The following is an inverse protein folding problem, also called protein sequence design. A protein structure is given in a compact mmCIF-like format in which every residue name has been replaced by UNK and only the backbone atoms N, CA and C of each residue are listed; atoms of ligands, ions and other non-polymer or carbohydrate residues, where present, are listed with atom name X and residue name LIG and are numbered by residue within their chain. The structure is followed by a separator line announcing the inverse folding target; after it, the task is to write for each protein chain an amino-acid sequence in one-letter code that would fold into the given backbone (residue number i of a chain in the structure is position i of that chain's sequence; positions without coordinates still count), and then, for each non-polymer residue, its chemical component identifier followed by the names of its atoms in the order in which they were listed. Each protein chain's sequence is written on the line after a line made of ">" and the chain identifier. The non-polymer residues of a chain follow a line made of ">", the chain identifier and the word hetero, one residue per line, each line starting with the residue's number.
data_IF_599425013079
#
_entry.id   IF_599425013079
#
_cell.length_a   1.000
_cell.length_b   1.000
_cell.length_c   1.000
_cell.angle_alpha   90.00
_cell.angle_beta   90.00
_cell.angle_gamma   90.00
#
_symmetry.space_group_name_H-M   'P 1'
#
loop_
_entity.id
_entity.type
_entity.pdbx_description
1 polymer ?
#
# COMPACT_ATOMS: atom_id res chain seq x y z
N UNK A 1 25.50 45.82 30.51
CA UNK A 1 26.10 46.00 31.57
C UNK A 1 27.64 45.42 32.03
N UNK A 2 27.98 46.29 32.86
CA UNK A 2 29.28 46.13 33.20
C UNK A 2 29.83 44.62 33.64
N UNK A 3 28.93 43.85 34.64
CA UNK A 3 28.88 42.68 35.05
C UNK A 3 29.33 41.49 34.08
N UNK A 4 28.81 41.98 33.05
CA UNK A 4 28.69 41.31 31.68
C UNK A 4 29.87 41.04 31.17
N UNK A 5 30.01 42.01 30.82
CA UNK A 5 31.69 42.88 30.20
C UNK A 5 32.58 42.29 30.88
N UNK A 6 32.68 42.20 32.37
CA UNK A 6 33.89 41.77 32.87
C UNK A 6 33.68 40.32 33.04
N UNK A 7 32.84 39.29 32.74
CA UNK A 7 32.05 38.09 32.73
C UNK A 7 32.74 37.34 31.66
N UNK A 8 32.56 38.04 30.77
CA UNK A 8 33.24 38.04 29.37
C UNK A 8 34.92 37.88 29.03
N UNK A 9 35.04 38.74 29.78
CA UNK A 9 36.46 39.62 29.86
C UNK A 9 37.50 38.47 30.71
N UNK A 10 37.03 37.78 31.75
CA UNK A 10 37.90 36.82 32.46
C UNK A 10 37.17 35.39 31.61
N UNK A 11 36.20 35.42 30.80
CA UNK A 11 36.03 33.60 30.14
C UNK A 11 37.21 33.66 29.08
N UNK A 12 37.55 35.46 28.39
CA UNK A 12 38.39 35.22 27.35
C UNK A 12 40.00 34.88 27.74
N UNK A 13 40.65 35.97 28.60
CA UNK A 13 41.57 35.00 29.37
C UNK A 13 42.01 33.84 29.61
N UNK A 14 40.95 33.79 30.19
CA UNK A 14 40.81 31.96 30.34
C UNK A 14 41.41 30.86 29.05
N UNK A 15 40.05 31.07 28.59
CA UNK A 15 39.68 30.40 27.31
C UNK A 15 39.83 31.00 26.13
N UNK A 16 40.23 32.07 25.67
CA UNK A 16 40.71 32.63 24.59
C UNK A 16 39.10 32.91 24.01
N UNK A 17 39.27 33.19 22.66
CA UNK A 17 37.61 33.13 21.64
C UNK A 17 36.87 31.77 22.13
N UNK A 18 37.34 30.49 22.26
CA UNK A 18 36.70 29.91 22.89
C UNK A 18 35.44 29.77 24.14
N UNK A 19 36.02 31.17 25.10
CA UNK A 19 35.22 31.21 25.80
C UNK A 19 33.97 32.29 25.99
N UNK A 20 34.15 32.69 25.07
CA UNK A 20 33.32 34.43 24.37
C UNK A 20 32.33 33.04 23.30
N UNK A 21 32.20 32.33 23.11
CA UNK A 21 31.34 31.77 22.22
C UNK A 21 30.26 31.60 22.74
N UNK A 22 29.11 31.76 22.68
CA UNK A 22 27.75 31.62 22.55
C UNK A 22 27.62 30.25 22.58
N UNK A 23 27.14 29.65 24.07
CA UNK A 23 27.08 28.18 24.05
C UNK A 23 25.33 27.92 23.61
N UNK A 24 25.39 27.04 23.29
CA UNK A 24 23.86 26.39 23.27
C UNK A 24 22.92 26.72 24.17
N UNK A 25 22.15 27.55 24.32
CA UNK A 25 21.07 27.40 25.45
C UNK A 25 20.28 26.28 25.40
N UNK A 26 20.01 26.45 27.00
CA UNK A 26 19.11 25.21 27.15
C UNK A 26 19.75 24.12 27.61
N UNK A 27 18.50 22.60 27.78
CA UNK A 27 19.17 21.70 28.35
C UNK A 27 19.88 21.00 27.24
N UNK A 28 20.66 20.05 27.80
CA UNK A 28 21.44 19.19 27.02
C UNK A 28 20.28 18.41 26.32
N UNK A 29 20.66 17.75 25.04
CA UNK A 29 19.47 16.92 24.35
C UNK A 29 20.03 15.83 25.18
N UNK A 30 18.59 14.93 25.36
CA UNK A 30 18.53 13.38 26.24
C UNK A 30 18.61 13.51 27.26
N UNK A 31 19.20 15.00 28.45
CA UNK A 31 19.06 14.80 29.44
C UNK A 31 17.96 14.88 29.77
N UNK A 32 18.37 13.87 31.34
CA UNK A 32 16.60 14.17 32.35
C UNK A 32 15.81 13.08 31.24
N UNK A 33 15.88 12.13 30.66
CA UNK A 33 14.55 11.38 30.58
C UNK A 33 14.11 10.71 31.17
N UNK A 34 12.90 10.84 30.96
CA UNK A 34 11.34 10.06 32.05
C UNK A 34 11.80 8.47 31.85
N UNK A 35 12.01 7.74 31.04
CA UNK A 35 12.57 6.24 30.18
C UNK A 35 14.22 6.13 30.78
N UNK A 36 14.78 5.22 31.03
CA UNK A 36 15.63 4.81 31.03
C UNK A 36 15.97 4.21 29.99
N UNK A 37 17.83 4.08 29.48
CA UNK A 37 17.69 3.11 28.59
C UNK A 37 16.83 1.64 28.33
N UNK A 38 17.27 0.90 29.14
CA UNK A 38 16.62 -0.39 29.24
C UNK A 38 15.19 -0.23 28.67
N UNK A 39 14.30 0.57 29.45
CA UNK A 39 13.34 0.49 29.27
C UNK A 39 12.91 1.36 27.88
N UNK A 40 13.37 1.94 27.05
CA UNK A 40 13.28 2.59 26.25
C UNK A 40 13.20 1.26 24.70
N UNK A 41 14.72 0.19 25.25
CA UNK A 41 14.96 -0.85 24.35
C UNK A 41 13.83 -2.00 24.50
N UNK A 42 13.46 -1.74 25.54
CA UNK A 42 12.34 -3.03 25.85
C UNK A 42 11.17 -2.38 25.05
N UNK A 43 10.73 -0.96 25.78
CA UNK A 43 9.55 -0.62 24.92
C UNK A 43 9.44 -0.86 23.00
N UNK A 44 10.79 -0.45 22.60
CA UNK A 44 10.89 -0.21 21.27
C UNK A 44 11.04 -2.05 20.41
N UNK A 45 11.22 -3.00 21.49
CA UNK A 45 11.39 -4.32 20.78
C UNK A 45 9.54 -4.80 20.99
N UNK A 46 8.69 -4.41 22.11
CA UNK A 46 7.83 -4.59 22.40
C UNK A 46 6.29 -3.76 21.47
N UNK A 47 6.61 -2.71 20.72
CA UNK A 47 6.28 -2.48 19.68
C UNK A 47 6.70 -3.14 18.24
N UNK A 48 7.59 -3.47 17.87
CA UNK A 48 8.51 -3.80 16.67
C UNK A 48 7.77 -5.68 16.59
N UNK A 49 7.86 -6.52 18.13
CA UNK A 49 7.16 -7.73 18.05
C UNK A 49 6.37 -8.20 18.21
N UNK A 50 5.25 -7.14 18.94
CA UNK A 50 3.74 -7.68 19.54
C UNK A 50 2.86 -6.88 18.97
N UNK A 51 1.61 -6.80 18.99
CA UNK A 51 0.66 -6.20 18.98
C UNK A 51 -0.27 -6.16 19.84
N UNK A 52 -0.92 -4.76 20.62
CA UNK A 52 -1.48 -4.62 21.68
C UNK A 52 -2.34 -5.17 21.95
N UNK A 53 -2.92 -6.06 21.72
CA UNK A 53 -4.13 -6.87 22.00
C UNK A 53 -3.87 -8.18 22.45
N UNK A 54 -2.46 -8.28 22.26
CA UNK A 54 -1.55 -10.06 22.89
C UNK A 54 -0.98 -9.28 24.09
N UNK A 55 -0.71 -8.31 24.33
CA UNK A 55 -0.37 -7.44 25.74
C UNK A 55 -1.78 -7.37 26.65
N UNK A 56 -3.48 -7.56 25.94
CA UNK A 56 -4.59 -7.29 26.64
C UNK A 56 -4.64 -5.67 27.04
N UNK A 57 -4.00 -5.34 26.21
CA UNK A 57 -4.22 -4.22 25.45
C UNK A 57 -5.86 -3.52 24.78
N UNK A 58 -6.95 -2.39 25.05
CA UNK A 58 -7.99 -2.10 24.58
C UNK A 58 -7.48 -1.49 23.01
N UNK A 59 -7.05 -2.51 22.01
CA UNK A 59 -6.03 -1.33 20.58
C UNK A 59 -6.01 -1.94 19.97
N UNK A 60 -6.53 -2.45 18.56
CA UNK A 60 -5.69 -3.15 17.63
C UNK A 60 -4.46 -2.36 17.02
N UNK A 61 -3.57 -1.12 17.13
CA UNK A 61 -2.58 -0.54 16.75
C UNK A 61 -2.29 -0.17 17.61
N UNK A 62 -0.99 0.21 17.62
CA UNK A 62 0.07 0.91 18.37
C UNK A 62 -0.16 2.85 18.06
N UNK A 63 -0.94 3.09 18.51
CA UNK A 63 -0.87 4.28 18.92
C UNK A 63 -0.25 4.98 20.35
N UNK A 64 0.00 6.26 19.75
CA UNK A 64 0.13 7.49 21.18
C UNK A 64 -0.57 6.82 22.48
N UNK A 65 -2.05 6.54 22.21
CA UNK A 65 -2.78 6.06 23.86
C UNK A 65 -2.12 4.90 23.72
N UNK A 66 -1.98 4.07 23.06
CA UNK A 66 -1.91 2.64 23.47
C UNK A 66 -0.06 2.37 24.00
N UNK A 67 0.64 3.05 23.52
CA UNK A 67 2.38 3.27 24.24
C UNK A 67 1.99 3.73 25.56
N UNK A 68 1.15 4.77 25.71
CA UNK A 68 0.93 5.78 27.06
C UNK A 68 1.06 4.53 28.31
N UNK A 69 -0.75 3.70 27.43
CA UNK A 69 -1.38 2.44 28.50
C UNK A 69 0.01 1.39 28.86
N UNK A 70 0.37 1.13 27.65
CA UNK A 70 1.61 -0.03 28.07
C UNK A 70 2.93 0.18 28.67
N UNK A 71 3.57 1.72 28.71
CA UNK A 71 4.53 2.65 29.92
C UNK A 71 3.68 2.63 31.17
N UNK A 72 2.48 3.27 31.36
CA UNK A 72 1.76 3.01 32.68
C UNK A 72 1.43 1.64 33.63
N UNK A 73 1.45 0.32 32.64
CA UNK A 73 1.24 -0.44 32.90
C UNK A 73 2.36 -1.37 33.43
N UNK A 74 3.47 -1.25 32.84
CA UNK A 74 4.97 -1.81 33.16
C UNK A 74 5.26 -1.02 33.53
N UNK A 75 5.41 0.27 34.15
CA UNK A 75 6.57 0.68 34.92
C UNK A 75 6.36 2.00 35.92
N UNK A 76 4.88 1.98 35.62
CA UNK A 76 4.06 2.94 36.67
C UNK A 76 4.19 4.27 36.43
N UNK A 77 4.53 4.86 35.12
CA UNK A 77 5.02 6.08 35.08
C UNK A 77 3.53 6.53 33.71
N UNK A 78 3.22 8.08 34.40
CA UNK A 78 2.41 8.69 33.56
C UNK A 78 2.90 9.17 32.92
N UNK A 79 3.18 9.13 31.10
CA UNK A 79 3.63 9.96 30.48
C UNK A 79 3.00 10.92 29.44
N UNK A 80 3.12 12.75 29.27
CA UNK A 80 2.15 13.09 27.85
C UNK A 80 2.08 12.33 26.84
N UNK A 81 0.99 12.38 25.87
CA UNK A 81 0.54 12.15 24.86
C UNK A 81 1.95 12.55 23.79
N UNK A 82 2.41 13.88 24.17
CA UNK A 82 3.53 14.33 23.36
C UNK A 82 4.79 14.07 23.29
N UNK A 83 5.20 13.80 24.97
CA UNK A 83 6.50 13.09 25.10
C UNK A 83 6.37 11.81 24.09
N UNK A 84 5.51 11.14 24.44
CA UNK A 84 6.03 10.17 23.72
C UNK A 84 5.92 9.99 22.28
N UNK A 85 5.34 11.35 21.89
CA UNK A 85 5.59 11.33 20.23
C UNK A 85 7.04 12.08 19.95
N UNK A 86 7.89 12.50 20.94
CA UNK A 86 9.12 12.64 20.79
C UNK A 86 10.23 11.60 21.15
N UNK A 87 9.70 10.88 21.94
CA UNK A 87 10.64 9.47 21.90
C UNK A 87 9.92 8.60 20.77
N UNK A 88 8.77 8.26 19.98
CA UNK A 88 9.00 8.07 19.02
C UNK A 88 9.70 8.37 17.89
N UNK A 89 9.55 9.53 17.99
CA UNK A 89 10.44 10.32 16.82
C UNK A 89 12.05 10.48 16.95
N UNK A 90 12.34 9.73 18.20
CA UNK A 90 13.73 9.68 18.63
C UNK A 90 14.52 8.23 18.19
N UNK A 91 13.33 7.62 18.40
CA UNK A 91 13.76 6.09 18.40
C UNK A 91 13.51 5.69 16.34
N UNK A 92 13.21 7.05 15.50
CA UNK A 92 13.15 6.63 14.15
C UNK A 92 11.10 6.49 13.76
N UNK A 93 10.34 5.90 14.85
CA UNK A 93 9.36 5.70 14.40
C UNK A 93 8.35 6.61 13.64
N UNK A 94 7.72 6.47 12.40
CA UNK A 94 7.23 7.29 11.73
C UNK A 94 5.45 6.58 11.72
N UNK A 95 4.37 7.31 12.05
CA UNK A 95 3.40 6.85 11.24
C UNK A 95 2.87 6.51 10.47
N UNK A 96 2.24 5.02 10.27
CA UNK A 96 2.46 4.45 8.85
C UNK A 96 1.01 3.66 8.98
N UNK A 97 0.46 3.45 7.21
CA UNK A 97 -0.73 3.54 7.34
C UNK A 97 -0.05 1.59 7.31
N UNK A 98 -1.30 1.13 8.05
CA UNK A 98 -1.11 -0.15 8.20
C UNK A 98 -1.52 -1.10 7.26
N UNK A 99 -1.14 -2.13 6.75
CA UNK A 99 -1.17 -3.32 6.14
C UNK A 99 -2.65 -4.47 6.49
N UNK A 100 -3.14 -4.16 5.67
CA UNK A 100 -4.70 -5.00 6.33
C UNK A 100 -4.46 -6.47 5.77
N UNK A 101 -4.31 -7.22 6.51
CA UNK A 101 -4.20 -8.76 5.98
C UNK A 101 -5.43 -9.83 6.78
N UNK A 102 -5.96 -10.86 5.85
CA UNK A 102 -7.00 -11.59 6.13
C UNK A 102 -6.49 -12.37 7.24
N UNK A 103 -7.05 -12.89 8.28
CA UNK A 103 -6.80 -13.92 9.24
C UNK A 103 -7.11 -15.07 8.23
N UNK A 104 -8.01 -15.40 7.25
CA UNK A 104 -7.93 -16.51 6.76
C UNK A 104 -6.55 -16.58 5.54
N UNK A 105 -5.59 -15.76 5.56
CA UNK A 105 -4.31 -15.75 5.05
C UNK A 105 -3.09 -16.96 5.65
N UNK A 106 -2.55 -17.88 4.85
CA UNK A 106 -1.95 -18.23 5.50
C UNK A 106 -0.35 -17.86 4.96
N UNK A 107 0.56 -17.84 5.96
CA UNK A 107 1.96 -17.24 5.79
C UNK A 107 2.98 -18.19 5.22
N UNK A 108 2.34 -19.70 5.07
CA UNK A 108 3.51 -20.62 5.05
C UNK A 108 3.05 -20.81 3.62
N UNK A 109 1.74 -20.99 2.90
CA UNK A 109 1.25 -21.05 1.82
C UNK A 109 2.37 -19.85 0.20
N UNK A 110 1.88 -18.39 1.39
CA UNK A 110 2.24 -17.13 0.62
C UNK A 110 4.37 -17.47 0.79
N UNK A 111 4.75 -17.94 1.88
CA UNK A 111 5.77 -17.74 1.73
C UNK A 111 6.77 -19.19 0.46
N UNK A 112 5.88 -19.84 0.65
CA UNK A 112 6.19 -21.13 -0.58
C UNK A 112 5.93 -21.13 -1.78
N UNK A 113 4.83 -19.96 -2.03
CA UNK A 113 4.58 -19.19 -3.14
C UNK A 113 5.47 -18.51 -3.46
N UNK A 114 6.15 -18.02 -2.91
CA UNK A 114 7.26 -16.66 -3.38
C UNK A 114 8.54 -17.47 -3.63
N UNK A 115 9.11 -18.35 -2.46
CA UNK A 115 10.13 -19.41 -2.79
C UNK A 115 9.97 -20.59 -3.63
N UNK A 116 8.95 -21.06 -4.01
CA UNK A 116 9.08 -21.86 -4.61
C UNK A 116 8.33 -22.07 -5.71
N UNK A 117 7.19 -21.69 -6.16
CA UNK A 117 6.32 -21.66 -6.94
C UNK A 117 6.42 -20.38 -8.32
N UNK A 118 6.64 -19.55 -7.64
CA UNK A 118 6.82 -18.32 -8.53
C UNK A 118 8.38 -18.75 -9.38
N UNK A 119 9.52 -18.56 -8.83
CA UNK A 119 10.78 -19.11 -9.51
C UNK A 119 10.42 -20.23 -10.35
N UNK A 120 9.49 -21.27 -10.45
CA UNK A 120 9.41 -22.47 -11.29
C UNK A 120 8.69 -21.84 -12.51
N UNK A 121 7.09 -21.08 -12.40
CA UNK A 121 6.95 -20.14 -13.22
C UNK A 121 8.00 -19.45 -14.08
N UNK A 122 9.23 -18.16 -13.35
CA UNK A 122 9.63 -17.60 -14.04
C UNK A 122 10.45 -18.51 -15.14
N UNK A 123 10.86 -19.57 -14.87
CA UNK A 123 11.98 -20.39 -15.27
C UNK A 123 11.17 -21.51 -16.58
N UNK A 124 10.13 -21.65 -15.89
CA UNK A 124 8.99 -22.01 -17.26
C UNK A 124 9.28 -21.44 -18.47
N UNK A 125 8.55 -19.64 -17.88
CA UNK A 125 8.24 -18.91 -19.10
C UNK A 125 9.60 -18.87 -20.07
N UNK A 126 10.86 -18.21 -19.27
CA UNK A 126 11.79 -18.39 -19.60
C UNK A 126 11.93 -19.39 -20.87
N UNK A 127 11.86 -20.74 -20.33
CA UNK A 127 12.28 -21.69 -21.60
C UNK A 127 11.42 -21.95 -22.52
N UNK A 128 9.98 -22.05 -22.11
CA UNK A 128 9.07 -21.80 -23.14
C UNK A 128 8.67 -20.35 -24.17
N UNK A 129 9.48 -19.41 -23.64
CA UNK A 129 9.78 -18.17 -24.37
C UNK A 129 7.93 -17.66 -24.15
N UNK A 130 7.77 -17.78 -23.22
CA UNK A 130 6.31 -17.33 -22.34
C UNK A 130 6.41 -16.15 -21.92
N UNK A 131 5.20 -14.97 -22.13
CA UNK A 131 4.59 -14.13 -21.68
C UNK A 131 4.66 -13.89 -19.85
N UNK A 132 4.84 -13.67 -18.53
CA UNK A 132 4.17 -13.85 -17.39
C UNK A 132 3.57 -12.39 -17.52
N UNK A 133 1.94 -12.71 -17.32
CA UNK A 133 1.03 -11.48 -16.99
C UNK A 133 0.15 -11.97 -15.71
N UNK A 134 -0.03 -10.83 -14.79
CA UNK A 134 -0.78 -10.80 -13.55
C UNK A 134 -1.97 -10.26 -13.75
N UNK A 135 -3.22 -11.13 -13.39
CA UNK A 135 -4.46 -9.84 -13.34
C UNK A 135 -5.07 -10.06 -12.37
N UNK A 136 -6.05 -9.05 -12.23
CA UNK A 136 -7.15 -8.77 -11.58
C UNK A 136 -8.47 -8.44 -11.79
N UNK A 137 -9.54 -8.58 -11.49
CA UNK A 137 -10.83 -8.07 -11.41
C UNK A 137 -10.82 -6.74 -11.01
N UNK A 138 -11.27 -5.66 -11.23
CA UNK A 138 -11.88 -4.30 -10.06
C UNK A 138 -13.20 -3.48 -10.80
N UNK A 139 -13.89 -3.05 -9.67
CA UNK A 139 -15.21 -2.17 -10.00
C UNK A 139 -14.40 -0.74 -9.85
N UNK A 140 -15.29 0.11 -10.70
CA UNK A 140 -15.10 1.40 -10.12
C UNK A 140 -16.79 1.85 -10.47
N UNK A 141 -16.55 3.01 -8.85
CA UNK A 141 -18.10 3.83 -8.79
C UNK A 141 -17.95 5.12 -9.20
N UNK A 142 -19.11 5.46 -9.41
CA UNK A 142 -19.11 7.40 -9.67
C UNK A 142 -19.02 8.21 -8.36
N UNK A 143 -19.25 7.59 -7.44
CA UNK A 143 -19.75 7.76 -6.03
C UNK A 143 -18.18 7.81 -5.39
N UNK A 144 -17.31 7.35 -5.84
CA UNK A 144 -16.09 6.81 -5.03
C UNK A 144 -15.58 8.57 -4.58
N UNK A 145 -14.66 8.18 -3.21
CA UNK A 145 -13.69 9.46 -2.29
C UNK A 145 -12.80 9.89 -3.57
N UNK A 146 -13.01 11.19 -3.62
CA UNK A 146 -12.07 11.93 -4.30
C UNK A 146 -10.96 12.57 -3.64
N UNK A 147 -10.29 12.43 -2.29
CA UNK A 147 -9.61 12.57 -1.87
C UNK A 147 -9.96 13.75 -0.44
N UNK A 148 -9.10 14.64 -0.10
CA UNK A 148 -9.19 15.87 0.43
C UNK A 148 -9.42 17.20 -0.07
N UNK A 149 -9.86 18.09 0.55
CA UNK A 149 -9.82 19.56 0.04
C UNK A 149 -10.03 19.99 1.42
N UNK A 150 -9.17 21.54 1.24
CA UNK A 150 -9.53 22.56 1.77
C UNK A 150 -10.69 23.13 2.10
N UNK A 151 -11.16 23.97 3.55
CA UNK A 151 -11.57 24.51 3.95
C UNK A 151 -11.51 25.67 4.54
N UNK A 152 -12.46 26.68 5.28
CA UNK A 152 -12.11 27.26 6.33
C UNK A 152 -12.61 25.98 7.41
N UNK A 153 -11.55 26.53 8.54
CA UNK A 153 -11.82 25.63 10.01
C UNK A 153 -12.89 25.65 10.53
N UNK A 154 -13.63 24.39 10.57
CA UNK A 154 -15.08 24.20 11.23
C UNK A 154 -16.38 24.04 9.67
N UNK A 155 -15.67 24.58 8.74
CA UNK A 155 -16.56 24.28 7.81
C UNK A 155 -16.11 23.32 6.70
N UNK A 156 -16.94 22.32 6.47
CA UNK A 156 -16.75 20.86 5.93
C UNK A 156 -16.99 21.41 3.72
N UNK A 157 -15.76 21.11 3.28
CA UNK A 157 -16.26 20.96 1.61
C UNK A 157 -17.01 19.92 1.90
N UNK A 158 -17.82 20.27 0.52
CA UNK A 158 -18.93 19.50 -0.45
C UNK A 158 -18.57 19.59 -1.34
N UNK A 159 -18.85 17.75 -2.07
CA UNK A 159 -18.62 17.46 -3.70
C UNK A 159 -19.89 17.19 -3.86
N UNK A 160 -20.48 17.90 -5.04
CA UNK A 160 -21.55 17.32 -5.88
C UNK A 160 -21.71 16.12 -5.97
N UNK A 161 -22.08 14.76 -5.96
CA UNK A 161 -21.94 13.72 -6.74
C UNK A 161 -23.57 13.41 -7.19
N UNK A 162 -23.54 12.56 -8.25
CA UNK A 162 -25.08 11.56 -8.80
C UNK A 162 -25.63 10.95 -7.36
N UNK A 163 -27.01 11.20 -7.48
CA UNK A 163 -27.77 10.29 -6.72
C UNK A 163 -27.60 8.52 -7.19
N UNK A 164 -27.64 8.90 -8.41
CA UNK A 164 -27.62 6.90 -8.90
C UNK A 164 -25.97 6.99 -9.32
N UNK A 165 -26.04 5.56 -8.58
CA UNK A 165 -25.01 5.00 -8.12
C UNK A 165 -24.23 4.30 -9.64
N UNK A 166 -23.69 4.60 -10.30
CA UNK A 166 -23.25 4.00 -11.65
C UNK A 166 -22.17 3.35 -10.91
N UNK A 167 -21.91 1.58 -11.81
CA UNK A 167 -21.13 1.36 -11.60
C UNK A 167 -20.19 0.89 -12.95
N UNK A 168 -18.87 0.30 -12.89
CA UNK A 168 -18.47 -0.27 -14.13
C UNK A 168 -17.35 -1.42 -13.64
N UNK A 169 -17.53 -2.39 -14.44
CA UNK A 169 -16.32 -3.26 -14.32
C UNK A 169 -15.39 -3.27 -15.11
N UNK A 170 -13.93 -4.05 -14.76
CA UNK A 170 -13.28 -4.25 -15.99
C UNK A 170 -12.33 -5.52 -15.08
N UNK A 171 -11.72 -6.09 -15.58
CA UNK A 171 -10.41 -7.35 -16.33
C UNK A 171 -9.30 -6.41 -16.36
N UNK A 172 -8.67 -6.33 -15.97
CA UNK A 172 -6.81 -6.37 -16.80
C UNK A 172 -6.05 -7.30 -16.10
N UNK A 173 -4.47 -7.12 -16.89
CA UNK A 173 -3.37 -7.85 -16.89
C UNK A 173 -2.50 -6.97 -17.36
N UNK A 174 -0.94 -7.06 -16.29
CA UNK A 174 -0.19 -6.14 -16.80
C UNK A 174 1.28 -6.88 -16.25
N UNK A 175 2.16 -7.20 -17.03
CA UNK A 175 3.45 -7.79 -17.50
C UNK A 175 4.89 -7.02 -16.50
N UNK A 176 5.42 -7.75 -16.08
CA UNK A 176 6.87 -7.49 -15.66
C UNK A 176 7.66 -5.80 -16.58
N UNK A 177 7.13 -6.12 -17.82
CA UNK A 177 7.61 -5.22 -18.89
C UNK A 177 6.52 -3.96 -19.15
N UNK A 178 5.31 -3.94 -18.39
CA UNK A 178 4.93 -2.84 -18.11
C UNK A 178 4.14 -2.66 -19.04
N UNK A 179 3.60 -3.85 -20.21
CA UNK A 179 2.39 -4.29 -21.12
C UNK A 179 1.03 -4.08 -20.21
N UNK A 180 0.12 -3.09 -20.69
CA UNK A 180 -1.28 -3.24 -19.99
C UNK A 180 -2.16 -3.47 -20.77
N UNK A 181 -3.38 -4.95 -20.82
CA UNK A 181 -4.31 -5.54 -21.02
C UNK A 181 -5.80 -5.14 -20.55
N UNK A 182 -6.58 -5.38 -21.15
CA UNK A 182 -7.80 -4.91 -20.25
C UNK A 182 -8.90 -5.21 -21.39
N UNK A 183 -10.24 -5.17 -20.14
CA UNK A 183 -11.36 -5.07 -20.59
C UNK A 183 -12.37 -4.62 -19.68
N UNK A 184 -13.06 -4.03 -20.56
CA UNK A 184 -14.59 -3.14 -19.22
C UNK A 184 -15.64 -3.76 -19.70
N UNK A 185 -16.57 -4.68 -18.75
CA UNK A 185 -17.67 -5.01 -18.74
C UNK A 185 -18.29 -4.12 -17.99
N UNK A 186 -20.25 -5.12 -18.03
CA UNK A 186 -21.10 -4.18 -17.32
C UNK A 186 -21.84 -5.25 -16.29
N UNK A 187 -21.68 -6.02 -16.22
CA UNK A 187 -22.38 -6.72 -15.58
C UNK A 187 -21.44 -7.75 -14.64
N UNK A 188 -21.78 -8.77 -13.64
CA UNK A 188 -20.74 -9.46 -12.72
C UNK A 188 -19.93 -10.51 -13.44
N UNK A 189 -18.69 -10.51 -13.06
CA UNK A 189 -17.50 -11.80 -13.87
C UNK A 189 -18.22 -12.98 -13.47
N UNK A 190 -18.23 -13.50 -14.75
CA UNK A 190 -18.85 -15.05 -15.23
C UNK A 190 -17.73 -15.23 -16.13
N UNK A 191 -18.06 -16.85 -16.28
CA UNK A 191 -16.91 -17.92 -16.91
C UNK A 191 -16.97 -17.14 -18.67
N UNK A 192 -17.85 -17.14 -19.24
CA UNK A 192 -18.11 -16.37 -20.57
C UNK A 192 -16.91 -14.87 -20.85
N UNK A 193 -17.34 -14.19 -19.38
CA UNK A 193 -16.90 -12.74 -19.37
C UNK A 193 -15.73 -13.37 -19.88
N UNK A 194 -15.04 -14.10 -18.37
CA UNK A 194 -13.62 -14.36 -18.63
C UNK A 194 -13.10 -15.20 -20.07
N UNK A 195 -13.65 -16.22 -20.50
CA UNK A 195 -13.10 -16.60 -21.67
C UNK A 195 -13.15 -15.44 -22.68
N UNK A 196 -13.86 -14.89 -22.80
CA UNK A 196 -13.77 -13.48 -23.78
C UNK A 196 -12.59 -12.56 -23.66
N UNK A 197 -12.22 -12.66 -22.34
CA UNK A 197 -10.91 -11.56 -21.83
C UNK A 197 -9.39 -12.59 -22.77
N UNK A 198 -9.63 -13.86 -22.38
CA UNK A 198 -8.48 -14.71 -22.47
C UNK A 198 -8.40 -15.02 -23.74
N UNK A 199 -9.59 -14.97 -24.71
CA UNK A 199 -9.48 -15.25 -26.41
C UNK A 199 -8.71 -13.61 -26.66
N UNK A 200 -9.16 -12.77 -25.89
CA UNK A 200 -8.83 -11.49 -26.52
C UNK A 200 -7.16 -11.34 -26.16
N UNK A 201 -6.99 -11.37 -25.11
CA UNK A 201 -5.44 -11.92 -24.31
C UNK A 201 -4.49 -12.64 -25.25
N UNK A 202 -5.05 -13.70 -25.33
CA UNK A 202 -4.16 -14.47 -26.74
C UNK A 202 -4.04 -13.74 -27.60
N UNK A 203 -4.82 -13.40 -28.55
CA UNK A 203 -5.17 -12.86 -29.70
C UNK A 203 -4.10 -11.94 -29.78
N UNK A 204 -4.01 -11.50 -28.53
CA UNK A 204 -2.71 -9.77 -28.60
C UNK A 204 -1.99 -9.89 -28.14
N UNK A 205 -1.32 -10.99 -27.90
CA UNK A 205 -0.21 -12.21 -27.49
C UNK A 205 0.60 -12.38 -28.52
N UNK A 206 1.80 -11.89 -28.58
CA UNK A 206 3.13 -12.35 -29.64
C UNK A 206 3.61 -13.82 -29.01
N UNK A 207 3.68 -13.93 -28.09
CA UNK A 207 4.23 -15.52 -27.42
C UNK A 207 3.19 -15.87 -26.44
N UNK A 208 3.63 -17.28 -26.22
CA UNK A 208 2.15 -17.87 -24.72
C UNK A 208 2.37 -17.08 -23.81
N UNK A 209 1.12 -16.90 -22.84
CA UNK A 209 0.68 -16.29 -21.97
C UNK A 209 0.73 -17.44 -21.07
N UNK A 210 1.58 -16.97 -19.39
CA UNK A 210 1.51 -17.10 -18.75
C UNK A 210 0.58 -16.20 -17.62
N UNK A 211 -0.52 -16.41 -17.22
CA UNK A 211 -1.72 -15.60 -16.41
C UNK A 211 -1.42 -16.04 -15.37
N UNK A 212 -1.14 -15.66 -13.98
CA UNK A 212 -1.33 -15.23 -12.94
C UNK A 212 -2.85 -14.69 -12.27
N UNK A 213 -3.50 -15.25 -11.85
CA UNK A 213 -4.81 -15.21 -11.72
C UNK A 213 -4.95 -14.86 -9.60
N UNK A 214 -6.10 -14.44 -9.05
CA UNK A 214 -6.30 -14.90 -7.64
C UNK A 214 -7.26 -16.17 -7.47
N UNK A 215 -7.27 -16.36 -6.63
CA UNK A 215 -8.56 -17.71 -6.57
C UNK A 215 -9.74 -17.75 -6.52
N UNK A 216 -10.26 -17.22 -7.17
CA UNK A 216 -11.75 -16.73 -7.13
C UNK A 216 -12.26 -18.17 -7.94
N UNK A 217 -13.28 -18.44 -7.55
CA UNK A 217 -14.54 -19.56 -7.91
C UNK A 217 -14.52 -19.66 -9.42
N UNK A 218 -15.22 -18.44 -9.87
CA UNK A 218 -15.11 -18.25 -11.68
C UNK A 218 -13.81 -18.42 -12.38
N UNK A 219 -12.75 -18.95 -11.98
CA UNK A 219 -11.76 -19.21 -12.50
C UNK A 219 -11.42 -20.57 -12.38
N UNK A 220 -12.13 -21.43 -11.98
CA UNK A 220 -11.87 -22.97 -11.96
C UNK A 220 -13.18 -23.55 -12.23
N UNK A 221 -14.29 -22.75 -12.81
CA UNK A 221 -15.08 -23.15 -13.15
C UNK A 221 -15.43 -24.41 -14.51
N UNK A 222 -16.01 -25.33 -14.61
CA UNK A 222 -16.26 -26.37 -16.07
C UNK A 222 -15.60 -25.70 -17.31
N UNK A 223 -16.53 -24.56 -17.51
CA UNK A 223 -16.30 -23.77 -18.88
C UNK A 223 -15.09 -23.38 -19.07
N UNK A 224 -14.19 -22.61 -18.06
CA UNK A 224 -13.32 -22.19 -18.34
C UNK A 224 -12.11 -23.19 -17.83
N UNK A 225 -12.30 -24.32 -17.47
CA UNK A 225 -11.36 -25.93 -17.87
C UNK A 225 -11.38 -26.38 -18.77
N UNK A 226 -12.67 -26.47 -19.67
CA UNK A 226 -12.80 -26.83 -20.93
C UNK A 226 -12.34 -26.35 -22.26
N UNK A 227 -12.29 -24.97 -21.71
CA UNK A 227 -11.73 -23.91 -22.56
C UNK A 227 -10.33 -24.17 -22.96
N UNK A 228 -9.23 -23.87 -21.37
CA UNK A 228 -8.07 -24.02 -21.65
C UNK A 228 -7.73 -25.55 -22.25
N UNK A 229 -8.02 -26.68 -22.04
CA UNK A 229 -7.71 -27.72 -22.83
C UNK A 229 -7.66 -28.00 -24.34
N UNK A 230 -7.82 -26.85 -25.18
CA UNK A 230 -7.90 -26.50 -26.29
C UNK A 230 -6.91 -25.26 -26.60
N UNK A 231 -6.50 -24.82 -24.90
CA UNK A 231 -5.73 -23.48 -25.61
C UNK A 231 -4.16 -23.68 -24.79
N UNK A 232 -3.84 -24.86 -24.81
CA UNK A 232 -3.09 -25.03 -23.88
C UNK A 232 -0.91 -24.43 -24.62
N UNK A 233 -1.48 -24.06 -25.70
CA UNK A 233 -0.25 -23.85 -26.32
C UNK A 233 0.04 -21.99 -26.41
N UNK A 234 -1.57 -21.85 -26.34
CA UNK A 234 -1.27 -19.93 -26.25
C UNK A 234 -1.01 -19.36 -24.97
N UNK A 235 -1.88 -20.33 -24.23
CA UNK A 235 -1.92 -20.09 -22.77
C UNK A 235 -1.99 -21.04 -21.39
N UNK A 236 -1.39 -20.43 -20.91
CA UNK A 236 -1.46 -21.51 -19.40
C UNK A 236 -1.71 -20.76 -18.12
N UNK A 237 -2.25 -21.19 -16.68
CA UNK A 237 -3.05 -20.41 -15.88
C UNK A 237 -2.29 -20.85 -14.40
N UNK A 238 -1.96 -19.94 -13.98
CA UNK A 238 -1.49 -20.19 -12.21
C UNK A 238 -2.42 -19.09 -11.23
N UNK A 239 -2.41 -19.94 -10.07
CA UNK A 239 -2.76 -19.02 -9.11
C UNK A 239 -1.92 -18.94 -7.83
N UNK A 240 -2.58 -17.01 -7.33
CA UNK A 240 -2.18 -16.33 -6.06
C UNK A 240 -2.73 -17.62 -4.75
N UNK A 241 -2.16 -17.81 -3.81
CA UNK A 241 -2.23 -18.02 -2.72
C UNK A 241 -3.51 -17.54 -2.41
N UNK A 242 -4.52 -18.33 -1.41
CA UNK A 242 -5.61 -17.61 -1.41
C UNK A 242 -5.63 -16.19 -0.03
N UNK A 243 -5.99 -15.11 -0.04
CA UNK A 243 -6.20 -13.93 0.58
C UNK A 243 -4.76 -13.03 0.39
N UNK A 244 -4.12 -13.22 -0.61
CA UNK A 244 -2.83 -12.91 -1.00
C UNK A 244 -2.76 -11.41 -2.07
N UNK A 245 -3.78 -10.50 -1.60
CA UNK A 245 -3.93 -9.17 -2.70
C UNK A 245 -2.27 -8.67 -2.57
N UNK A 246 -1.40 -8.85 -1.54
CA UNK A 246 -0.35 -7.67 -1.92
C UNK A 246 1.05 -8.21 -2.69
N UNK A 247 0.33 -9.26 -3.31
CA UNK A 247 1.50 -10.88 -3.99
C UNK A 247 1.00 -10.23 -5.56
N UNK A 248 -0.22 -9.32 -5.44
CA UNK A 248 -0.35 -9.25 -7.26
C UNK A 248 -0.37 -7.63 -7.91
N UNK A 249 0.61 -7.22 -8.35
CA UNK A 249 1.23 -6.52 -9.17
C UNK A 249 0.18 -5.54 -9.88
N UNK A 250 -1.13 -5.91 -10.10
CA UNK A 250 -1.80 -5.37 -10.73
C UNK A 250 -2.97 -4.94 -10.12
N UNK A 251 -2.91 -4.71 -8.55
CA UNK A 251 -3.86 -4.24 -7.76
C UNK A 251 -3.16 -2.56 -7.78
N UNK A 252 -1.73 -2.48 -8.00
CA UNK A 252 -1.06 -0.86 -7.72
C UNK A 252 -2.27 -0.21 -8.95
N UNK A 253 -1.64 -1.43 -10.19
CA UNK A 253 -2.56 -0.76 -11.48
C UNK A 253 -4.03 -0.52 -10.95
N UNK A 254 -4.79 -1.02 -10.39
CA UNK A 254 -6.21 -0.70 -9.88
C UNK A 254 -6.39 0.34 -8.65
N UNK A 255 -5.07 0.63 -8.12
CA UNK A 255 -4.94 1.69 -7.22
C UNK A 255 -4.56 2.91 -7.87
N UNK A 256 -4.07 2.76 -8.93
CA UNK A 256 -3.76 4.02 -9.82
C UNK A 256 -4.99 4.48 -10.52
N UNK A 257 -5.23 3.40 -11.25
CA UNK A 257 -6.87 3.48 -12.17
C UNK A 257 -7.99 4.45 -11.17
N UNK A 258 -8.25 3.92 -10.08
CA UNK A 258 -9.41 4.58 -9.29
C UNK A 258 -8.83 5.46 -8.79
N UNK A 259 -7.55 6.75 -8.48
CA UNK A 259 -6.91 7.45 -8.09
C UNK A 259 -6.77 8.29 -9.59
N UNK A 260 -6.68 7.92 -10.79
CA UNK A 260 -6.75 9.19 -11.90
C UNK A 260 -8.05 9.28 -12.30
N UNK A 261 -9.04 8.30 -12.52
CA UNK A 261 -10.61 8.54 -12.36
C UNK A 261 -11.02 9.36 -11.99
N UNK A 262 -10.66 9.26 -9.86
CA UNK A 262 -11.45 10.02 -9.40
C UNK A 262 -10.58 11.43 -9.21
N UNK A 263 -9.46 11.57 -9.45
CA UNK A 263 -8.78 13.19 -9.43
C UNK A 263 -9.59 14.43 -9.93
N UNK A 264 -10.04 13.95 -11.22
CA UNK A 264 -11.15 15.35 -11.79
C UNK A 264 -12.81 15.04 -11.12
N UNK A 265 -12.98 16.39 -12.15
CA UNK A 265 -14.38 15.81 -11.76
C UNK A 265 -15.27 14.51 -11.84
N UNK A 266 -16.24 14.68 -10.75
CA UNK A 266 -17.44 12.87 -10.31
C UNK A 266 -17.68 13.19 -11.87
N UNK A 267 -18.02 11.61 -12.00
CA UNK A 267 -18.55 11.25 -13.53
C UNK A 267 -19.98 11.50 -13.34
N UNK A 268 -20.64 11.96 -13.97
CA UNK A 268 -22.61 12.26 -13.69
C UNK A 268 -23.25 10.80 -14.45
N UNK A 269 -22.99 10.13 -15.61
CA UNK A 269 -23.22 9.15 -16.19
C UNK A 269 -22.29 8.03 -16.63
N UNK A 270 -22.63 6.84 -16.47
CA UNK A 270 -22.25 5.49 -16.71
C UNK A 270 -20.80 5.80 -18.10
N UNK A 271 -21.46 6.48 -19.00
CA UNK A 271 -20.47 6.36 -20.27
C UNK A 271 -19.44 7.80 -19.99
N UNK A 272 -19.30 8.78 -19.04
CA UNK A 272 -18.49 9.32 -18.77
C UNK A 272 -17.27 8.68 -17.86
N UNK A 273 -17.78 7.89 -16.92
CA UNK A 273 -17.03 6.92 -15.71
C UNK A 273 -16.17 5.67 -17.00
N UNK A 274 -17.08 5.25 -17.98
CA UNK A 274 -15.86 4.37 -19.00
C UNK A 274 -15.38 5.21 -19.57
N UNK A 275 -15.45 6.17 -20.34
CA UNK A 275 -14.72 7.06 -20.79
C UNK A 275 -13.55 7.33 -20.30
N UNK A 276 -13.61 8.04 -19.12
CA UNK A 276 -12.56 8.35 -18.30
C UNK A 276 -11.54 6.88 -18.11
N UNK A 277 -12.19 5.55 -17.55
CA UNK A 277 -11.30 4.59 -17.21
C UNK A 277 -10.63 4.05 -18.34
N UNK A 278 -11.06 4.31 -19.91
CA UNK A 278 -10.83 3.58 -20.92
C UNK A 278 -9.73 4.81 -21.01
N UNK A 279 -9.55 6.11 -21.06
CA UNK A 279 -8.68 7.13 -21.50
C UNK A 279 -7.33 6.80 -20.28
N UNK A 280 -7.79 6.62 -18.99
CA UNK A 280 -6.73 6.75 -18.31
C UNK A 280 -5.94 5.23 -18.12
N UNK A 281 -6.69 4.02 -18.65
CA UNK A 281 -5.88 2.93 -18.90
C UNK A 281 -4.67 2.75 -20.20
N UNK A 282 -5.37 3.77 -21.31
CA UNK A 282 -4.92 3.97 -22.54
C UNK A 282 -3.58 4.79 -22.32
N UNK A 283 -3.62 5.46 -21.67
CA UNK A 283 -2.51 6.20 -20.76
C UNK A 283 -1.82 5.72 -20.46
N UNK A 284 -1.67 4.73 -19.59
CA UNK A 284 -1.19 3.59 -18.66
C UNK A 284 -0.44 2.84 -19.78
N UNK A 285 -1.05 2.08 -20.53
CA UNK A 285 -0.44 1.28 -22.18
C UNK A 285 0.81 2.23 -22.76
N UNK A 286 0.70 3.61 -22.54
CA UNK A 286 1.70 4.38 -23.95
C UNK A 286 2.71 4.89 -22.44
N UNK A 287 2.60 4.51 -21.14
CA UNK A 287 4.03 4.54 -20.11
C UNK A 287 3.95 2.88 -19.54
N UNK A 288 5.18 2.89 -20.34
CA UNK A 288 5.41 1.29 -19.29
C UNK A 288 6.15 1.26 -17.98
N UNK A 289 7.19 2.19 -18.56
CA UNK A 289 8.22 2.53 -17.50
C UNK A 289 7.27 2.79 -16.00
N UNK A 290 6.09 3.49 -16.49
CA UNK A 290 5.36 3.83 -14.61
C UNK A 290 4.66 2.24 -14.68
N UNK A 291 4.32 1.82 -15.28
CA UNK A 291 3.63 0.21 -14.51
C UNK A 291 4.52 -0.94 -14.33
N UNK A 292 5.77 -0.72 -14.92
CA UNK A 292 6.92 -1.78 -14.47
C UNK A 292 7.69 -1.22 -13.33
N UNK A 293 6.68 -0.24 -11.99
CA UNK A 293 7.23 0.19 -11.33
C UNK A 293 6.00 -0.73 -9.85
N UNK A 294 5.00 -1.52 -10.46
CA UNK A 294 3.99 -1.71 -9.78
C UNK A 294 4.49 -3.40 -9.25
#
# INVERSE_FOLDING_TARGET
>A
HYSTICGWWKAYEREGVKGIRLKTRGRKHGTQRTLNPEQEKELQKIIEDKEPDQLKLPFALWTRRAIQEIIKKLYRIDMPIRTIGEYLKRWGFTPQKPLKRAYEQNPEAVKQWVEGEYPKITRKAKNEDAEIHWGDETGLRNDSQHGRSYAPRGKTPAIRLCAKRERINLISSITNQGKVRFMVYQDTMNSQTLIKFLKRLTKDADKKVFLILDNLRVHHSKLVKEWFKGHEKEIELFFLPSYSPELNPDEYLNCDLKAGVHSGPPARKKADLKKKTISHLRMLQKKPQRVMKY
#
